data_IF_172318354090
#
_entry.id   IF_172318354090
#
_cell.length_a   1.000
_cell.length_b   1.000
_cell.length_c   1.000
_cell.angle_alpha   90.00
_cell.angle_beta   90.00
_cell.angle_gamma   90.00
#
_symmetry.space_group_name_H-M   'P 1'
#
loop_
_entity.id
_entity.type
_entity.pdbx_description
1 polymer ?
#
# COMPACT_ATOMS: atom_id res chain seq x y z
N UNK A 1 -3.86 21.90 7.35
CA UNK A 1 -5.03 21.77 8.15
C UNK A 1 -6.82 22.09 7.52
N UNK A 2 -7.23 21.20 7.44
CA UNK A 2 -8.84 21.34 6.70
C UNK A 2 -10.10 21.59 7.79
N UNK A 3 -10.79 22.34 8.42
CA UNK A 3 -11.49 22.23 9.36
C UNK A 3 -11.30 21.09 10.66
N UNK A 4 -9.83 21.12 11.37
CA UNK A 4 -9.59 20.53 12.18
C UNK A 4 -9.40 19.28 11.89
N UNK A 5 -8.82 18.67 10.22
CA UNK A 5 -8.43 17.51 9.70
C UNK A 5 -6.90 17.95 9.26
N UNK A 6 -5.80 17.35 10.00
CA UNK A 6 -4.69 17.45 10.14
C UNK A 6 -4.37 16.32 8.33
N UNK A 7 -4.19 17.14 7.11
CA UNK A 7 -3.74 16.58 6.06
C UNK A 7 -1.93 16.58 5.33
N UNK A 8 -1.61 15.39 5.75
CA UNK A 8 -0.29 15.25 5.49
C UNK A 8 -0.03 14.76 3.89
N UNK A 9 0.81 15.56 2.88
CA UNK A 9 1.42 15.36 1.68
C UNK A 9 2.73 14.13 1.57
N UNK A 10 3.07 13.05 0.72
CA UNK A 10 4.09 12.68 0.37
C UNK A 10 4.25 12.44 -1.48
N UNK A 11 5.31 13.10 -2.03
CA UNK A 11 5.69 12.10 -3.26
C UNK A 11 5.43 10.86 -3.18
N UNK A 12 4.83 10.80 -4.51
CA UNK A 12 5.42 8.94 -4.53
C UNK A 12 6.08 8.87 -5.86
N UNK A 13 7.03 7.48 -5.44
CA UNK A 13 7.65 7.23 -7.03
C UNK A 13 6.60 6.51 -8.22
N UNK A 14 6.24 7.31 -8.92
CA UNK A 14 5.01 7.28 -9.54
C UNK A 14 6.06 8.14 -11.25
N UNK A 15 5.93 7.48 -12.35
CA UNK A 15 6.55 8.46 -13.43
C UNK A 15 5.53 9.85 -13.55
N UNK A 16 4.26 9.57 -13.32
CA UNK A 16 3.21 10.42 -13.10
C UNK A 16 3.29 11.64 -12.03
N UNK A 17 3.97 11.52 -11.18
CA UNK A 17 4.05 12.15 -9.86
C UNK A 17 3.22 12.16 -8.73
N UNK A 18 2.52 11.01 -8.78
CA UNK A 18 1.56 11.14 -7.51
C UNK A 18 1.58 11.60 -6.52
N UNK A 19 0.58 12.25 -5.50
CA UNK A 19 0.97 12.05 -3.76
C UNK A 19 0.24 11.11 -3.16
N UNK A 20 0.76 10.71 -2.62
CA UNK A 20 0.04 10.21 -1.02
C UNK A 20 -0.38 11.52 -0.13
N UNK A 21 -1.49 10.98 0.93
CA UNK A 21 -1.60 11.31 1.49
C UNK A 21 -2.05 10.74 2.82
N UNK A 22 -2.09 11.53 4.19
CA UNK A 22 -2.02 10.87 5.44
C UNK A 22 -3.11 12.00 6.32
N UNK A 23 -4.19 11.78 6.67
CA UNK A 23 -5.31 12.29 7.49
C UNK A 23 -5.23 11.65 8.44
N UNK A 24 -5.06 12.92 9.66
CA UNK A 24 -5.53 12.31 10.77
C UNK A 24 -6.75 13.24 11.94
N UNK A 25 -7.54 12.55 11.92
CA UNK A 25 -8.64 13.38 12.53
C UNK A 25 -9.07 12.59 14.05
N UNK A 26 -8.98 13.00 15.42
CA UNK A 26 -9.52 12.47 16.36
C UNK A 26 -8.73 11.42 16.74
N UNK A 27 -7.58 11.14 17.12
CA UNK A 27 -6.95 10.05 17.05
C UNK A 27 -6.76 9.08 16.36
N UNK A 28 -7.63 9.17 15.25
CA UNK A 28 -7.41 8.01 13.99
C UNK A 28 -6.43 8.57 13.22
N UNK A 29 -6.14 8.08 12.02
CA UNK A 29 -5.10 8.13 10.71
C UNK A 29 -5.91 7.02 9.82
N UNK A 30 -5.78 7.84 8.41
CA UNK A 30 -5.69 6.79 7.03
C UNK A 30 -4.99 7.40 6.13
N UNK A 31 -3.91 6.05 6.06
CA UNK A 31 -3.04 6.98 4.89
C UNK A 31 -3.34 5.83 3.14
N UNK A 32 -3.31 7.47 1.99
CA UNK A 32 -4.33 6.93 1.16
C UNK A 32 -2.98 7.12 -0.14
N UNK A 33 -2.55 5.85 -0.18
CA UNK A 33 -1.90 5.34 -1.43
C UNK A 33 -1.28 4.77 -2.59
N UNK A 34 -1.47 5.90 -3.52
CA UNK A 34 -1.88 5.01 -4.59
C UNK A 34 -0.90 5.43 -6.19
N UNK A 35 -0.62 4.93 -6.76
CA UNK A 35 0.09 4.93 -8.25
C UNK A 35 1.86 5.36 -7.50
N UNK A 36 2.12 4.25 -7.34
CA UNK A 36 3.62 4.27 -6.30
C UNK A 36 4.08 2.81 -6.51
N UNK A 37 5.26 3.09 -6.86
CA UNK A 37 6.21 1.40 -6.86
C UNK A 37 7.45 1.42 -5.63
N UNK A 38 7.32 0.07 -5.61
CA UNK A 38 8.03 0.17 -4.55
C UNK A 38 8.65 -1.30 -5.14
N UNK A 39 10.16 -1.13 -5.61
CA UNK A 39 11.02 -1.95 -6.18
C UNK A 39 11.60 -3.26 -4.97
N UNK A 40 11.80 -4.21 -5.78
CA UNK A 40 12.76 -5.38 -5.23
C UNK A 40 13.99 -5.35 -5.01
N UNK A 41 14.06 -5.40 -3.56
CA UNK A 41 15.59 -5.52 -3.01
C UNK A 41 17.10 -5.55 -4.10
N UNK A 42 16.83 -6.78 -5.24
CA UNK A 42 17.79 -6.79 -6.08
C UNK A 42 17.25 -6.05 -7.44
N UNK A 43 16.46 -4.96 -7.35
CA UNK A 43 16.39 -3.86 -8.57
C UNK A 43 17.66 -2.64 -8.34
N UNK A 44 17.90 -2.59 -9.70
CA UNK A 44 18.80 -1.07 -9.99
C UNK A 44 18.49 0.31 -9.56
N UNK A 45 16.88 0.08 -9.49
CA UNK A 45 15.79 1.51 -8.91
C UNK A 45 15.87 1.08 -7.51
N UNK A 46 15.89 0.15 -6.79
CA UNK A 46 15.83 0.41 -5.03
C UNK A 46 16.26 0.94 -4.12
N UNK A 47 15.63 2.08 -3.67
CA UNK A 47 15.87 2.79 -2.59
C UNK A 47 15.23 2.29 -1.59
N UNK A 48 16.46 2.27 -0.26
CA UNK A 48 15.59 2.01 0.84
C UNK A 48 15.49 3.29 1.43
N UNK A 49 16.30 3.94 1.73
CA UNK A 49 15.86 5.30 1.75
C UNK A 49 14.27 6.07 1.91
N UNK A 50 14.00 5.66 0.28
CA UNK A 50 12.65 5.95 -0.03
C UNK A 50 11.52 5.19 0.89
N UNK A 51 11.86 3.75 0.68
CA UNK A 51 10.62 2.74 1.80
C UNK A 51 11.04 2.95 3.17
N UNK A 52 12.02 3.55 3.75
CA UNK A 52 12.01 4.08 5.17
C UNK A 52 11.18 5.23 5.25
N UNK A 53 11.42 6.32 4.23
CA UNK A 53 10.95 7.65 4.71
C UNK A 53 9.05 7.04 4.19
N UNK A 54 8.58 6.16 3.48
CA UNK A 54 7.10 5.85 3.39
C UNK A 54 7.21 5.25 4.57
N UNK A 55 7.48 3.79 5.14
CA UNK A 55 6.99 3.34 6.10
C UNK A 55 6.88 4.49 7.50
N UNK A 56 8.09 5.77 8.07
CA UNK A 56 7.72 6.11 8.70
C UNK A 56 6.27 7.30 8.62
N UNK A 57 6.31 7.49 7.11
CA UNK A 57 5.26 8.06 6.99
C UNK A 57 4.02 7.69 7.39
N UNK A 58 3.48 6.28 7.14
CA UNK A 58 2.65 5.53 7.64
C UNK A 58 2.59 4.78 8.55
N UNK A 59 2.93 5.35 9.60
CA UNK A 59 3.59 4.66 10.72
C UNK A 59 2.54 4.41 12.02
N UNK A 60 1.78 4.03 11.87
CA UNK A 60 0.96 3.46 13.34
C UNK A 60 -0.49 3.83 12.34
N UNK A 61 -0.64 4.13 11.52
CA UNK A 61 -1.71 4.10 11.14
C UNK A 61 -3.35 3.14 10.88
N UNK A 62 -4.04 4.01 11.55
CA UNK A 62 -5.45 2.79 11.87
C UNK A 62 -5.39 2.20 10.13
N UNK A 63 -5.78 2.67 8.86
CA UNK A 63 -5.93 2.02 7.44
C UNK A 63 -4.80 2.60 6.71
N UNK A 64 -4.32 1.77 6.14
CA UNK A 64 -3.14 1.99 4.64
C UNK A 64 -4.31 1.29 3.58
N UNK A 65 -4.28 1.85 2.71
CA UNK A 65 -4.78 2.13 1.40
C UNK A 65 -4.16 2.36 0.55
N UNK A 66 -3.65 1.18 -0.44
CA UNK A 66 -2.28 1.54 -1.35
C UNK A 66 -2.41 0.30 -2.57
N UNK A 67 -1.71 1.07 -3.75
CA UNK A 67 -1.29 0.33 -4.96
C UNK A 67 -1.02 -0.89 -4.64
N UNK A 68 -1.66 -1.90 -5.15
CA UNK A 68 -1.28 -3.37 -5.07
C UNK A 68 -1.54 -3.65 -6.30
N UNK A 69 -1.05 -3.45 -7.54
CA UNK A 69 -1.42 -3.33 -8.96
C UNK A 69 -1.18 -5.29 -9.32
N UNK A 70 0.02 -5.41 -9.08
CA UNK A 70 0.36 -6.89 -9.74
C UNK A 70 0.81 -7.92 -8.34
N UNK A 71 0.61 -8.89 -9.21
CA UNK A 71 1.32 -10.37 -8.25
C UNK A 71 2.99 -9.62 -8.24
N UNK A 72 3.79 -10.96 -7.33
CA UNK A 72 4.62 -10.51 -7.51
C UNK A 72 5.72 -11.69 -9.15
N UNK A 73 4.80 -12.42 -9.62
CA UNK A 73 5.09 -12.71 -10.80
C UNK A 73 4.84 -11.57 -12.01
N UNK A 74 3.56 -11.47 -12.29
CA UNK A 74 3.33 -9.92 -12.96
C UNK A 74 4.07 -9.18 -12.83
N UNK A 75 4.90 -8.57 -11.92
CA UNK A 75 5.78 -7.60 -11.73
C UNK A 75 7.45 -7.59 -12.58
N UNK A 76 7.71 -8.80 -12.44
CA UNK A 76 8.52 -9.01 -12.89
C UNK A 76 9.03 -8.54 -14.67
N UNK A 77 7.79 -8.41 -15.27
CA UNK A 77 7.54 -7.90 -16.75
C UNK A 77 7.04 -6.12 -16.43
N UNK A 78 6.72 -5.94 -15.47
CA UNK A 78 6.36 -4.82 -15.63
C UNK A 78 7.40 -3.55 -14.20
N UNK A 79 8.64 -3.68 -14.09
CA UNK A 79 8.89 -2.89 -13.57
C UNK A 79 9.25 -1.39 -14.39
N UNK A 80 9.55 -0.02 -13.73
CA UNK A 80 9.65 1.13 -14.00
C UNK A 80 7.75 1.22 -14.62
N UNK A 81 6.91 0.40 -14.09
CA UNK A 81 5.33 0.98 -14.66
C UNK A 81 4.77 2.07 -13.72
N UNK A 82 5.64 2.02 -12.45
CA UNK A 82 4.85 3.08 -11.44
C UNK A 82 4.12 2.38 -10.62
N UNK A 83 3.63 1.19 -10.47
CA UNK A 83 3.25 0.20 -9.39
C UNK A 83 3.87 -0.67 -8.74
N UNK A 84 2.78 -0.90 -7.64
CA UNK A 84 3.96 -2.21 -7.02
C UNK A 84 3.33 -3.63 -7.32
N UNK A 85 4.49 -4.21 -6.41
CA UNK A 85 3.95 -5.71 -6.17
C UNK A 85 3.22 -6.22 -4.78
N UNK A 86 2.56 -7.54 -4.54
CA UNK A 86 2.14 -7.59 -3.20
C UNK A 86 2.66 -7.93 -2.41
N UNK A 87 4.03 -8.79 -2.53
CA UNK A 87 4.90 -8.82 -1.51
C UNK A 87 5.71 -7.63 -0.59
N UNK A 88 5.83 -6.27 -1.97
CA UNK A 88 6.58 -4.98 -1.53
C UNK A 88 5.14 -4.36 -0.81
N UNK A 89 3.93 -4.25 -0.73
CA UNK A 89 3.25 -3.22 0.05
C UNK A 89 2.84 -3.93 1.37
N UNK A 90 2.88 -5.31 1.41
CA UNK A 90 2.81 -6.20 2.75
C UNK A 90 4.25 -5.80 3.83
N UNK A 91 4.99 -5.48 3.35
CA UNK A 91 6.53 -5.42 4.00
C UNK A 91 6.39 -3.88 4.34
N UNK A 92 5.84 -2.84 3.30
CA UNK A 92 5.87 -1.77 3.67
C UNK A 92 4.87 -1.39 4.72
N UNK A 93 3.42 -2.43 4.58
CA UNK A 93 2.56 -2.14 6.04
C UNK A 93 2.88 -2.62 6.99
N UNK A 94 3.25 -3.92 7.55
CA UNK A 94 4.34 -4.50 8.26
C UNK A 94 5.80 -3.20 9.05
N UNK A 95 6.04 -2.78 8.29
CA UNK A 95 7.20 -1.79 8.68
C UNK A 95 6.52 -0.75 9.27
N UNK A 96 5.72 -0.29 8.49
CA UNK A 96 4.90 0.78 8.83
C UNK A 96 3.77 0.48 10.25
N UNK A 97 4.02 -0.64 10.95
CA UNK A 97 3.06 -0.86 11.97
C UNK A 97 1.32 -0.62 11.95
N UNK A 98 1.03 -0.68 10.31
CA UNK A 98 -0.57 -0.16 10.52
C UNK A 98 -1.23 -1.24 10.71
N UNK A 99 -2.40 -0.76 10.94
CA UNK A 99 -3.48 -1.93 11.82
C UNK A 99 -3.88 -2.51 10.90
N UNK A 100 -4.42 -1.86 9.66
CA UNK A 100 -5.10 -2.59 8.90
C UNK A 100 -4.73 -2.04 7.27
N UNK A 101 -4.14 -3.20 6.15
CA UNK A 101 -3.70 -3.20 4.63
C UNK A 101 -4.84 -3.33 3.51
N UNK A 102 -5.19 -2.24 3.25
CA UNK A 102 -6.53 -1.92 2.02
C UNK A 102 -5.65 -2.14 0.59
N UNK A 103 -5.99 -3.48 0.00
CA UNK A 103 -5.56 -3.44 -1.25
C UNK A 103 -6.53 -3.16 -2.21
N UNK A 104 -5.88 -2.09 -2.95
CA UNK A 104 -6.24 -0.95 -4.24
C UNK A 104 -5.64 -1.00 -4.98
N UNK A 105 -6.61 0.09 -6.20
CA UNK A 105 -5.54 0.00 -7.42
C UNK A 105 -5.22 -1.17 -8.40
N UNK A 106 -6.52 -2.30 -8.44
CA UNK A 106 -5.70 -3.24 -9.09
C UNK A 106 -5.93 -3.24 -10.84
N UNK A 107 -5.25 -4.32 -11.35
CA UNK A 107 -5.06 -3.76 -12.85
C UNK A 107 -6.27 -4.34 -13.75
N UNK A 108 -6.88 -3.74 -14.35
CA UNK A 108 -8.10 -3.50 -15.06
C UNK A 108 -8.48 -4.66 -15.89
N UNK A 109 -7.60 -5.24 -16.15
CA UNK A 109 -7.55 -7.15 -16.91
C UNK A 109 -7.93 -8.09 -16.23
N UNK A 110 -7.88 -7.34 -14.25
CA UNK A 110 -7.83 -8.51 -13.57
C UNK A 110 -9.66 -8.85 -12.94
N UNK A 111 -9.91 -10.08 -13.11
CA UNK A 111 -11.45 -10.49 -12.12
C UNK A 111 -11.13 -10.63 -10.93
N UNK A 112 -12.47 -10.79 -9.87
CA UNK A 112 -12.70 -10.77 -9.03
C UNK A 112 -11.68 -12.44 -8.24
N UNK A 113 -11.53 -13.40 -9.15
CA UNK A 113 -10.38 -14.57 -8.63
C UNK A 113 -8.99 -14.33 -8.81
N UNK A 114 -9.01 -13.23 -9.44
CA UNK A 114 -7.24 -12.56 -9.30
C UNK A 114 -6.84 -11.94 -8.61
N UNK A 115 -8.02 -11.20 -7.45
CA UNK A 115 -8.21 -10.05 -6.56
C UNK A 115 -8.08 -11.08 -5.45
N UNK A 116 -8.81 -12.20 -5.33
CA UNK A 116 -8.69 -12.75 -4.21
C UNK A 116 -7.47 -13.33 -4.01
N UNK A 117 -6.66 -13.35 -5.06
CA UNK A 117 -5.36 -14.59 -5.05
C UNK A 117 -4.57 -13.81 -4.40
N UNK A 118 -4.62 -12.71 -5.00
CA UNK A 118 -3.66 -11.64 -4.70
C UNK A 118 -3.71 -11.07 -2.72
N UNK A 119 -5.28 -11.00 -2.24
CA UNK A 119 -5.55 -11.39 -1.44
C UNK A 119 -4.46 -12.45 -0.21
N UNK A 120 -5.34 -13.85 -0.31
CA UNK A 120 -4.27 -14.80 -0.02
C UNK A 120 -3.15 -14.52 0.07
N UNK A 121 -2.28 -14.14 -0.84
CA UNK A 121 -0.67 -13.98 -1.26
C UNK A 121 -0.39 -12.81 0.14
N UNK A 122 -1.32 -11.74 0.00
CA UNK A 122 -0.83 -10.31 0.84
C UNK A 122 -0.98 -11.21 2.40
N UNK A 123 -2.04 -11.80 2.74
CA UNK A 123 -2.54 -12.36 4.27
C UNK A 123 -1.28 -13.40 4.67
N UNK A 124 -0.72 -14.38 3.28
CA UNK A 124 0.22 -14.94 3.74
C UNK A 124 1.93 -14.26 3.81
N UNK A 125 1.66 -13.61 3.18
CA UNK A 125 3.53 -12.59 3.55
C UNK A 125 3.01 -11.91 4.94
N UNK A 126 2.40 -11.12 5.43
CA UNK A 126 2.14 -10.62 6.51
C UNK A 126 1.84 -11.41 7.59
N UNK A 127 1.55 -12.88 7.82
CA UNK A 127 1.91 -13.93 8.31
C UNK A 127 2.96 -14.36 8.54
N UNK A 128 3.99 -14.32 7.99
CA UNK A 128 5.76 -14.23 7.08
C UNK A 128 6.56 -13.38 8.53
N UNK A 129 6.00 -12.18 8.06
CA UNK A 129 6.34 -11.40 8.67
C UNK A 129 6.49 -10.97 10.28
N UNK A 130 5.64 -12.10 10.96
CA UNK A 130 5.17 -11.98 12.53
C UNK A 130 3.55 -11.35 12.66
N UNK A 131 2.68 -11.51 11.66
CA UNK A 131 1.63 -10.81 11.72
C UNK A 131 1.62 -9.39 11.91
N UNK A 132 0.07 -8.94 12.93
CA UNK A 132 -0.16 -7.96 13.48
C UNK A 132 -1.15 -6.60 12.62
N UNK A 133 -0.88 -7.56 11.32
CA UNK A 133 -1.38 -6.16 10.11
C UNK A 133 -2.52 -7.12 9.62
N UNK A 134 -4.11 -6.79 9.59
CA UNK A 134 -5.33 -7.05 9.17
C UNK A 134 -4.91 -6.93 7.74
N UNK A 135 -5.32 -8.02 6.59
CA UNK A 135 -5.24 -7.44 5.67
C UNK A 135 -6.89 -7.27 5.17
N UNK A 136 -7.13 -6.49 4.00
CA UNK A 136 -8.61 -6.68 3.55
C UNK A 136 -8.41 -6.09 2.03
N UNK A 137 -9.44 -6.73 1.17
CA UNK A 137 -9.43 -6.88 0.00
C UNK A 137 -11.33 -5.84 -0.59
N UNK A 138 -11.04 -4.24 -0.47
CA UNK A 138 -12.60 -4.25 -0.15
C UNK A 138 -13.26 -3.92 -1.51
N UNK A 139 -14.92 -4.25 -1.27
CA UNK A 139 -15.51 -4.05 -2.52
C UNK A 139 -16.64 -2.92 -2.35
N UNK A 140 -16.25 -2.54 -4.00
CA UNK A 140 -17.73 -1.46 -4.43
C UNK A 140 -19.05 -1.28 -3.06
N UNK A 141 -18.77 -0.02 -2.60
CA UNK A 141 -19.91 0.69 -1.50
C UNK A 141 -19.48 0.14 -0.32
N UNK A 142 -18.20 -0.69 -0.09
CA UNK A 142 -17.71 -1.13 1.35
C UNK A 142 -17.72 0.48 2.20
N UNK A 143 -18.17 0.54 3.50
CA UNK A 143 -17.92 1.56 4.43
C UNK A 143 -17.49 1.05 5.50
N UNK A 144 -16.24 1.82 5.79
CA UNK A 144 -15.63 1.69 6.90
C UNK A 144 -15.57 2.82 8.26
N UNK A 145 -16.17 2.52 9.05
CA UNK A 145 -15.93 3.40 10.78
C UNK A 145 -14.52 3.78 11.22
N UNK A 146 -13.48 4.01 11.58
CA UNK A 146 -12.84 4.40 12.88
C UNK A 146 -13.34 4.92 13.73
#
# INVERSE_FOLDING_TARGET
>A
DVDGVEVQTKLLAHPGRALGYRVNYNGRSICYITDQELFLADSEFYDPHYEQMMAKFIDGSDILITDSTYTDEEYKSKVTWGHSCISKVSELAHAGNVKSLYLFHHDPDQNDDAIDAKFEMACKKLEELGGGVTCVAPKEGDKVRL
#
